data_IF_409953873778
#
_entry.id   IF_409953873778
#
_cell.length_a   1.000
_cell.length_b   1.000
_cell.length_c   1.000
_cell.angle_alpha   90.00
_cell.angle_beta   90.00
_cell.angle_gamma   90.00
#
_symmetry.space_group_name_H-M   'P 1'
#
loop_
_entity.id
_entity.type
_entity.pdbx_description
1 polymer ?
#
# COMPACT_ATOMS: atom_id res chain seq x y z
N UNK A 1 23.68 14.37 24.32
CA UNK A 1 23.92 12.74 24.07
C UNK A 1 22.20 12.14 24.57
N UNK A 2 22.16 11.19 23.15
CA UNK A 2 21.00 10.04 23.79
C UNK A 2 21.57 8.69 24.39
N UNK A 3 20.91 8.65 25.45
CA UNK A 3 20.77 7.46 26.52
C UNK A 3 19.53 6.16 25.49
N UNK A 4 19.93 5.08 26.10
CA UNK A 4 19.29 3.49 25.06
C UNK A 4 17.89 3.68 25.52
N UNK A 5 17.50 4.16 26.25
CA UNK A 5 16.23 4.37 26.54
C UNK A 5 15.10 5.35 25.66
N UNK A 6 15.86 6.79 25.33
CA UNK A 6 15.60 7.23 24.49
C UNK A 6 15.35 7.02 22.65
N UNK A 7 16.61 6.41 22.63
CA UNK A 7 16.28 5.34 21.54
C UNK A 7 15.16 4.83 20.96
N UNK A 8 15.28 3.58 21.99
CA UNK A 8 14.14 2.76 22.25
C UNK A 8 12.91 3.59 22.18
N UNK A 9 12.52 4.80 22.97
CA UNK A 9 11.41 5.20 22.96
C UNK A 9 10.64 5.62 21.21
N UNK A 10 11.73 6.61 20.90
CA UNK A 10 11.97 6.77 19.16
C UNK A 10 11.57 5.53 18.24
N UNK A 11 12.62 4.49 18.17
CA UNK A 11 11.68 3.46 17.81
C UNK A 11 10.35 2.91 17.86
N UNK A 12 9.65 2.95 18.90
CA UNK A 12 8.52 2.71 19.50
C UNK A 12 7.63 3.94 19.10
N UNK A 13 7.62 4.40 19.19
CA UNK A 13 7.09 5.87 18.21
C UNK A 13 7.08 5.35 17.16
N UNK A 14 8.27 5.52 16.41
CA UNK A 14 8.26 5.43 14.85
C UNK A 14 7.41 3.78 14.54
N UNK A 15 7.57 3.01 15.03
CA UNK A 15 6.50 1.51 14.83
C UNK A 15 5.37 2.17 15.14
N UNK A 16 4.35 2.67 15.70
CA UNK A 16 3.54 3.01 15.90
C UNK A 16 2.85 4.14 14.29
N UNK A 17 3.73 4.94 14.55
CA UNK A 17 3.42 6.10 13.74
C UNK A 17 2.81 5.35 12.23
N UNK A 18 4.13 4.33 11.58
CA UNK A 18 3.96 3.30 9.95
C UNK A 18 2.85 2.22 10.50
N UNK A 19 2.37 1.92 11.80
CA UNK A 19 1.04 1.05 12.17
C UNK A 19 -0.16 2.13 11.84
N UNK A 20 -0.33 3.04 12.26
CA UNK A 20 -1.16 3.46 12.01
C UNK A 20 -1.50 3.88 10.65
N UNK A 21 -0.12 4.37 9.83
CA UNK A 21 -0.17 4.66 7.85
C UNK A 21 -1.21 3.87 7.10
N UNK A 22 -0.83 2.09 7.90
CA UNK A 22 -0.96 1.08 7.46
C UNK A 22 -2.49 1.06 7.80
N UNK A 23 -3.21 1.28 8.71
CA UNK A 23 -4.53 1.17 8.96
C UNK A 23 -5.45 2.24 8.42
N UNK A 24 -4.77 3.27 8.45
CA UNK A 24 -5.63 4.21 7.72
C UNK A 24 -5.62 3.95 5.85
N UNK A 25 -4.86 3.06 5.70
CA UNK A 25 -4.71 2.64 3.94
C UNK A 25 -5.79 1.47 3.95
N UNK A 26 -5.24 0.86 4.93
CA UNK A 26 -6.35 -0.61 5.10
C UNK A 26 -7.85 0.14 4.79
N UNK A 27 -7.61 0.94 5.40
CA UNK A 27 -9.62 1.55 5.79
C UNK A 27 -9.33 2.41 4.38
N UNK A 28 -8.90 2.85 3.99
CA UNK A 28 -9.18 3.78 2.57
C UNK A 28 -9.65 2.83 1.62
N UNK A 29 -9.00 1.47 1.51
CA UNK A 29 -9.22 0.11 0.52
C UNK A 29 -10.36 0.25 0.38
N UNK A 30 -10.78 -0.74 1.94
CA UNK A 30 -11.97 -1.27 2.03
C UNK A 30 -13.34 -0.51 1.78
N UNK A 31 -13.20 0.87 1.97
CA UNK A 31 -14.28 1.91 1.38
C UNK A 31 -13.92 2.27 0.20
N UNK A 32 -12.82 1.86 -0.97
CA UNK A 32 -12.85 1.26 -2.24
C UNK A 32 -13.53 0.44 -2.94
N UNK A 33 -13.34 -0.56 -2.01
CA UNK A 33 -13.91 -2.07 -2.53
C UNK A 33 -15.70 -1.58 -2.34
N UNK A 34 -15.89 -1.27 -1.23
CA UNK A 34 -17.56 -0.77 -1.14
C UNK A 34 -18.03 0.30 -2.10
N UNK A 35 -17.16 1.22 -2.99
CA UNK A 35 -17.02 2.40 -3.49
C UNK A 35 -17.29 1.32 -5.46
N UNK A 36 -16.72 0.47 -5.06
CA UNK A 36 -16.16 -0.09 -6.62
C UNK A 36 -17.11 -1.60 -6.43
N UNK A 37 -18.09 -1.10 -5.82
CA UNK A 37 -19.09 -2.57 -5.99
C UNK A 37 -20.23 -2.67 -7.30
N UNK A 38 -19.93 -3.61 -7.72
CA UNK A 38 -20.67 -3.62 -9.08
C UNK A 38 -22.08 -4.86 -8.85
N UNK A 39 -22.97 -4.20 -8.94
CA UNK A 39 -24.50 -4.96 -9.34
C UNK A 39 -24.31 -6.14 -9.84
N UNK A 40 -24.69 -7.31 -9.52
CA UNK A 40 -25.33 -8.58 -10.83
C UNK A 40 -26.43 -8.01 -11.74
N UNK A 41 -26.36 -8.30 -13.07
CA UNK A 41 -26.58 -7.98 -14.24
C UNK A 41 -26.57 -6.56 -14.72
N UNK A 42 -25.71 -5.97 -13.94
CA UNK A 42 -25.16 -3.94 -14.76
C UNK A 42 -25.60 -3.66 -15.82
N UNK A 43 -25.87 -2.58 -16.52
CA UNK A 43 -25.89 -2.30 -17.90
C UNK A 43 -24.28 -2.03 -18.22
N UNK A 44 -24.49 -1.66 -19.00
CA UNK A 44 -22.84 -1.27 -20.05
C UNK A 44 -22.59 -0.02 -19.49
N UNK A 45 -23.91 1.44 -19.49
CA UNK A 45 -23.26 2.19 -18.88
C UNK A 45 -22.98 2.60 -17.11
N UNK A 46 -23.66 1.04 -16.30
CA UNK A 46 -22.66 1.22 -15.11
C UNK A 46 -21.23 0.42 -15.05
N UNK A 47 -20.94 -0.35 -15.91
CA UNK A 47 -20.14 -0.87 -15.81
C UNK A 47 -18.79 -0.27 -16.72
N UNK A 48 -19.22 0.74 -17.59
CA UNK A 48 -18.29 1.94 -17.81
C UNK A 48 -18.02 2.84 -16.61
N UNK A 49 -19.16 3.20 -16.05
CA UNK A 49 -18.36 4.19 -14.48
C UNK A 49 -17.53 3.48 -14.02
N UNK A 50 -17.85 2.64 -13.71
CA UNK A 50 -17.38 1.85 -12.60
C UNK A 50 -16.03 1.45 -12.90
N UNK A 51 -15.71 1.25 -14.29
CA UNK A 51 -14.26 1.42 -14.88
C UNK A 51 -13.21 2.37 -14.75
N UNK A 52 -14.37 3.53 -15.15
CA UNK A 52 -13.77 5.02 -14.62
C UNK A 52 -13.38 5.28 -13.17
N UNK A 53 -14.26 4.84 -12.43
CA UNK A 53 -13.79 4.86 -10.58
C UNK A 53 -12.39 3.87 -10.22
N UNK A 54 -12.53 2.86 -11.24
CA UNK A 54 -11.74 1.85 -10.89
C UNK A 54 -10.46 2.74 -11.30
N UNK A 55 -10.20 3.24 -12.49
CA UNK A 55 -9.06 3.80 -12.75
C UNK A 55 -8.71 4.91 -12.24
N UNK A 56 -9.59 5.89 -11.11
CA UNK A 56 -9.28 6.71 -10.18
C UNK A 56 -8.84 6.62 -9.17
N UNK A 57 -9.46 5.35 -8.34
CA UNK A 57 -8.67 4.89 -7.45
C UNK A 57 -7.45 4.12 -7.55
N UNK A 58 -6.92 3.30 -8.08
CA UNK A 58 -5.59 3.10 -9.02
C UNK A 58 -4.69 4.06 -8.66
N UNK A 59 -5.28 5.21 -9.26
CA UNK A 59 -4.03 6.46 -9.07
C UNK A 59 -4.22 7.28 -7.60
N UNK A 60 -5.24 6.75 -6.98
CA UNK A 60 -5.21 7.69 -5.36
C UNK A 60 -4.60 6.56 -4.71
N UNK A 61 -4.35 5.44 -5.11
CA UNK A 61 -3.49 4.04 -4.61
C UNK A 61 -2.16 4.24 -4.94
N UNK A 62 -1.75 4.78 -6.11
CA UNK A 62 -0.37 5.28 -6.07
C UNK A 62 0.47 6.32 -5.23
N UNK A 63 -0.63 7.17 -4.91
CA UNK A 63 -0.37 8.49 -4.57
C UNK A 63 -0.21 8.17 -3.00
N UNK A 64 -1.31 7.50 -2.83
CA UNK A 64 -0.71 6.93 -1.17
C UNK A 64 0.16 5.99 -0.88
N UNK A 65 0.93 5.29 -2.27
CA UNK A 65 1.89 4.36 -2.28
C UNK A 65 3.37 5.65 -1.95
N UNK A 66 3.24 6.25 -2.98
CA UNK A 66 4.35 7.31 -2.74
C UNK A 66 4.19 8.36 -1.64
N UNK A 67 3.38 8.62 -1.26
CA UNK A 67 3.09 9.10 0.82
C UNK A 67 4.00 8.23 1.77
N UNK A 68 3.41 7.07 1.41
CA UNK A 68 4.33 5.77 2.14
C UNK A 68 5.68 5.62 2.28
N UNK A 69 6.23 5.45 0.81
CA UNK A 69 7.58 5.66 0.41
C UNK A 69 8.35 6.60 1.36
N UNK A 70 7.53 7.78 1.19
CA UNK A 70 8.53 9.12 1.08
C UNK A 70 8.87 9.12 2.53
N UNK A 71 7.43 8.87 3.39
CA UNK A 71 7.44 8.81 4.83
C UNK A 71 8.40 7.64 5.24
N UNK A 72 8.40 6.77 5.14
CA UNK A 72 9.47 5.52 5.35
C UNK A 72 10.52 6.12 5.19
N UNK A 73 11.13 6.83 4.35
CA UNK A 73 12.28 6.95 4.12
C UNK A 73 13.07 8.42 5.00
N UNK A 74 11.69 8.90 5.54
CA UNK A 74 12.18 10.60 6.43
C UNK A 74 12.14 9.85 7.71
N UNK A 75 11.51 8.51 8.08
CA UNK A 75 11.00 8.06 9.05
C UNK A 75 12.26 7.15 9.72
N UNK A 76 13.25 6.60 8.70
CA UNK A 76 14.13 5.65 8.74
C UNK A 76 15.40 6.74 8.86
N UNK A 77 15.10 7.78 8.45
CA UNK A 77 16.52 8.79 8.32
C UNK A 77 16.34 9.40 9.76
N UNK A 78 15.42 9.50 10.47
CA UNK A 78 15.44 10.12 11.98
C UNK A 78 15.56 8.97 12.53
N UNK A 79 15.71 7.20 12.85
CA UNK A 79 16.19 6.55 13.46
C UNK A 79 17.95 6.45 13.19
N UNK A 80 17.94 6.27 12.03
CA UNK A 80 19.48 6.23 11.65
C UNK A 80 20.08 7.45 12.45
N UNK A 81 19.89 8.56 12.43
CA UNK A 81 20.76 9.88 12.99
C UNK A 81 20.58 9.70 14.77
N UNK A 82 19.54 8.70 15.07
CA UNK A 82 19.59 8.57 16.68
C UNK A 82 20.15 7.83 17.07
N UNK A 83 20.28 6.47 16.54
CA UNK A 83 21.59 5.76 16.43
C UNK A 83 23.15 6.60 16.79
N UNK A 84 22.97 7.19 15.43
CA UNK A 84 24.62 7.32 15.25
C UNK A 84 24.44 8.97 16.77
N UNK A 85 23.76 9.36 17.31
CA UNK A 85 23.82 10.30 18.54
C UNK A 85 23.80 9.40 20.14
N UNK A 86 23.22 8.43 19.71
CA UNK A 86 23.85 7.08 20.55
C UNK A 86 25.30 6.89 21.16
N UNK A 87 25.63 6.93 22.07
CA UNK A 87 26.64 7.13 22.83
C UNK A 87 27.53 6.20 22.62
N UNK A 88 27.19 4.32 22.68
CA UNK A 88 28.10 3.24 22.06
C UNK A 88 26.81 2.47 21.43
N UNK A 89 28.10 2.41 20.00
CA UNK A 89 27.16 1.06 19.39
C UNK A 89 27.81 -0.27 19.74
N UNK A 90 26.26 -0.67 20.32
CA UNK A 90 26.52 -1.96 21.58
C UNK A 90 25.42 -2.99 20.68
N UNK A 91 25.62 -4.37 21.69
CA UNK A 91 24.62 -5.23 20.99
C UNK A 91 22.83 -4.85 21.44
N UNK A 92 22.72 -4.08 22.23
CA UNK A 92 21.76 -3.55 22.59
C UNK A 92 21.07 -2.58 21.28
N UNK A 93 22.20 -1.65 20.75
CA UNK A 93 21.58 -0.54 20.18
C UNK A 93 20.87 -1.83 18.60
N UNK A 94 22.16 -2.52 18.56
CA UNK A 94 22.06 -3.10 17.26
C UNK A 94 20.62 -4.44 17.13
N UNK A 95 20.37 -5.18 18.81
CA UNK A 95 18.93 -5.41 18.34
C UNK A 95 17.58 -5.02 18.11
N UNK A 96 18.18 -3.63 19.07
CA UNK A 96 16.48 -2.92 18.93
C UNK A 96 16.45 -2.37 17.30
N UNK A 97 17.79 -1.78 16.57
CA UNK A 97 17.51 -2.01 14.77
C UNK A 97 17.05 -2.71 14.00
N UNK A 98 17.31 -4.41 14.41
CA UNK A 98 17.20 -5.37 13.61
C UNK A 98 15.75 -5.87 14.09
N UNK A 99 15.29 -5.81 15.37
CA UNK A 99 13.61 -6.00 15.61
C UNK A 99 12.89 -5.04 14.77
N UNK A 100 13.78 -3.54 14.62
CA UNK A 100 12.63 -2.36 13.94
C UNK A 100 13.01 -3.00 12.25
N UNK A 101 13.94 -3.13 11.69
CA UNK A 101 13.91 -3.73 10.57
C UNK A 101 13.32 -4.60 9.90
N UNK A 102 12.89 -5.64 10.91
CA UNK A 102 12.04 -6.93 11.05
C UNK A 102 10.52 -6.20 11.11
N UNK A 103 10.53 -5.31 12.05
CA UNK A 103 9.13 -4.88 12.19
C UNK A 103 8.33 -4.39 10.54
N UNK A 104 9.78 -3.37 10.19
CA UNK A 104 9.30 -3.27 8.40
C UNK A 104 8.67 -3.68 7.63
N UNK A 105 9.61 -5.16 7.36
CA UNK A 105 9.75 -5.88 6.42
C UNK A 105 8.13 -6.90 6.73
N UNK A 106 7.85 -7.21 7.98
CA UNK A 106 6.78 -7.47 8.34
C UNK A 106 5.64 -6.70 7.52
N UNK A 107 5.60 -5.56 7.82
CA UNK A 107 4.38 -4.40 7.43
C UNK A 107 4.68 -4.16 5.72
N UNK A 108 5.67 -4.48 5.09
CA UNK A 108 5.65 -4.62 3.51
C UNK A 108 4.73 -5.73 3.31
N UNK A 109 4.64 -6.95 3.99
CA UNK A 109 4.14 -8.29 3.50
C UNK A 109 2.51 -7.93 4.12
N UNK A 110 2.30 -6.92 5.04
CA UNK A 110 0.67 -6.59 5.02
C UNK A 110 0.73 -6.09 4.14
N UNK A 111 0.68 -4.80 3.84
CA UNK A 111 0.39 -4.07 2.20
C UNK A 111 0.26 -4.83 1.17
N UNK A 112 1.21 -5.74 1.23
CA UNK A 112 1.06 -6.23 -0.47
C UNK A 112 0.13 -7.69 -0.32
N UNK A 113 -0.27 -8.37 1.17
CA UNK A 113 -1.24 -9.37 1.23
C UNK A 113 -2.86 -8.77 1.59
N UNK A 114 -2.69 -7.07 1.71
CA UNK A 114 -4.12 -6.81 1.55
C UNK A 114 -4.09 -6.36 0.20
N UNK A 115 -3.14 -5.85 -0.63
CA UNK A 115 -3.40 -5.26 -1.82
C UNK A 115 -4.06 -6.64 -2.46
N UNK A 116 -3.34 -8.19 -2.59
CA UNK A 116 -3.73 -9.17 -3.11
C UNK A 116 -5.08 -9.53 -2.76
N UNK A 117 -5.65 -9.06 -1.68
CA UNK A 117 -6.97 -9.08 -1.28
C UNK A 117 -7.80 -8.04 -2.07
N UNK A 118 -7.63 -7.19 -1.88
CA UNK A 118 -8.04 -6.26 -3.26
C UNK A 118 -8.47 -6.28 -4.68
N UNK A 119 -7.01 -6.95 -5.16
CA UNK A 119 -7.20 -7.90 -6.41
C UNK A 119 -8.08 -8.40 -6.80
N UNK A 120 -8.12 -9.66 -5.86
CA UNK A 120 -8.81 -10.81 -5.87
C UNK A 120 -10.62 -10.37 -5.95
N UNK A 121 -10.99 -9.38 -5.02
CA UNK A 121 -12.26 -8.88 -5.12
C UNK A 121 -12.12 -8.06 -6.21
N UNK A 122 -11.60 -7.27 -7.06
CA UNK A 122 -11.94 -6.82 -8.15
C UNK A 122 -11.88 -7.55 -9.42
N UNK A 123 -11.05 -8.56 -9.25
CA UNK A 123 -10.82 -10.29 -10.14
C UNK A 123 -12.62 -10.56 -10.41
N UNK A 124 -13.50 -10.85 -9.45
CA UNK A 124 -14.34 -11.26 -9.50
C UNK A 124 -16.06 -10.43 -10.16
N UNK A 125 -15.85 -9.15 -9.92
CA UNK A 125 -16.43 -8.24 -11.29
C UNK A 125 -15.62 -8.41 -12.46
N UNK A 126 -14.22 -8.20 -12.51
CA UNK A 126 -13.32 -8.43 -13.66
C UNK A 126 -14.20 -9.73 -14.68
N UNK A 127 -14.35 -10.75 -14.12
CA UNK A 127 -15.15 -12.13 -14.80
C UNK A 127 -16.53 -11.34 -15.10
N UNK A 128 -16.94 -10.95 -14.49
CA UNK A 128 -18.09 -10.61 -15.05
C UNK A 128 -18.35 -9.68 -16.19
N UNK A 129 -17.63 -8.51 -15.93
CA UNK A 129 -17.53 -7.67 -17.10
C UNK A 129 -16.88 -7.90 -18.45
N UNK A 130 -16.34 -8.93 -17.94
CA UNK A 130 -15.53 -9.54 -19.89
C UNK A 130 -16.56 -9.98 -21.03
N UNK A 131 -18.07 -9.93 -20.67
CA UNK A 131 -18.89 -9.96 -21.44
C UNK A 131 -19.09 -8.58 -22.37
N UNK A 132 -18.65 -7.95 -21.42
CA UNK A 132 -18.92 -6.38 -22.43
C UNK A 132 -17.72 -6.03 -22.98
N UNK A 133 -16.71 -6.46 -23.16
CA UNK A 133 -15.22 -6.40 -23.55
C UNK A 133 -15.34 -5.56 -25.05
N UNK A 134 -15.73 -5.79 -26.00
CA UNK A 134 -15.95 -5.69 -27.24
C UNK A 134 -16.84 -4.32 -26.73
N UNK A 135 -18.23 -4.16 -26.60
CA UNK A 135 -18.92 -2.91 -26.67
C UNK A 135 -18.09 -1.98 -25.75
N UNK A 136 -17.07 -2.27 -24.88
CA UNK A 136 -16.10 -1.27 -24.21
C UNK A 136 -15.30 -0.70 -24.93
N UNK A 137 -14.46 -1.72 -25.78
CA UNK A 137 -13.43 -1.26 -26.77
C UNK A 137 -14.37 -0.07 -27.74
N UNK A 138 -15.38 -0.63 -28.14
CA UNK A 138 -15.95 0.18 -29.25
C UNK A 138 -16.27 1.54 -29.07
N UNK A 139 -16.18 1.75 -27.53
CA UNK A 139 -16.44 3.21 -26.85
C UNK A 139 -15.06 3.31 -26.20
N UNK A 140 -13.72 3.33 -26.53
CA UNK A 140 -12.74 3.82 -26.42
C UNK A 140 -12.14 3.00 -24.91
N UNK A 141 -12.66 2.53 -24.49
CA UNK A 141 -12.25 1.65 -23.21
C UNK A 141 -11.54 0.78 -23.10
N UNK A 142 -10.13 0.56 -23.22
CA UNK A 142 -9.29 -0.63 -22.70
C UNK A 142 -9.92 -1.34 -21.47
N UNK A 143 -10.43 -2.75 -21.56
CA UNK A 143 -10.40 -3.41 -20.37
C UNK A 143 -9.11 -4.20 -19.53
N UNK A 144 -8.40 -4.60 -20.93
CA UNK A 144 -7.25 -4.57 -20.72
C UNK A 144 -6.33 -4.08 -19.67
N UNK A 145 -6.15 -2.71 -20.98
CA UNK A 145 -4.89 -2.23 -20.24
C UNK A 145 -5.69 -1.52 -18.33
N UNK A 146 -6.94 -1.48 -17.83
CA UNK A 146 -7.22 -1.52 -16.62
C UNK A 146 -6.91 -2.57 -15.76
N UNK A 147 -7.03 -3.90 -16.43
CA UNK A 147 -6.87 -5.19 -15.68
C UNK A 147 -5.41 -5.65 -15.67
N UNK A 148 -4.52 -4.74 -16.41
CA UNK A 148 -3.04 -5.29 -16.12
C UNK A 148 -2.41 -3.73 -14.97
N UNK A 149 -2.81 -2.82 -14.70
CA UNK A 149 -2.77 -1.93 -14.16
C UNK A 149 -3.20 -2.48 -12.62
N UNK A 150 -4.42 -3.01 -12.54
CA UNK A 150 -4.81 -3.65 -11.03
C UNK A 150 -3.67 -4.88 -10.70
N UNK A 151 -3.63 -5.52 -11.85
CA UNK A 151 -2.45 -6.92 -11.88
C UNK A 151 -1.09 -6.22 -10.76
N UNK A 152 -0.59 -4.96 -11.42
CA UNK A 152 0.64 -4.24 -11.14
C UNK A 152 0.49 -4.29 -9.33
N UNK A 153 -0.60 -3.58 -9.04
CA UNK A 153 -0.79 -2.84 -7.51
C UNK A 153 -0.41 -4.19 -6.79
N UNK A 154 -0.32 -4.97 -6.96
CA UNK A 154 -0.24 -6.65 -5.86
C UNK A 154 1.45 -6.71 -5.85
N UNK A 155 2.31 -6.03 -6.79
CA UNK A 155 3.69 -6.17 -6.63
C UNK A 155 4.26 -4.63 -6.17
N UNK A 156 3.83 -4.14 -6.14
CA UNK A 156 3.82 -2.56 -5.11
C UNK A 156 5.04 -2.63 -4.43
N UNK A 157 6.07 -1.89 -4.30
CA UNK A 157 6.47 -1.78 -2.74
C UNK A 157 5.71 -0.48 -2.18
N UNK A 158 5.92 -0.40 -0.52
CA UNK A 158 4.93 0.11 0.01
C UNK A 158 5.83 1.27 1.12
N UNK A 159 6.85 0.32 1.51
CA UNK A 159 8.10 0.89 1.91
C UNK A 159 9.51 1.23 1.72
N UNK A 160 9.80 2.37 1.29
CA UNK A 160 11.70 2.38 0.60
C UNK A 160 12.70 1.38 1.57
N UNK A 161 12.45 0.50 2.44
CA UNK A 161 13.58 -0.44 2.86
C UNK A 161 14.06 -1.58 1.66
N UNK A 162 13.13 -1.96 0.63
CA UNK A 162 13.72 -2.21 -0.62
C UNK A 162 14.29 -2.05 -1.61
N UNK A 163 14.30 -1.05 -1.38
CA UNK A 163 15.32 -0.22 -2.53
C UNK A 163 16.34 0.32 -2.58
N UNK A 164 17.11 -1.64 -2.41
CA UNK A 164 18.72 -1.42 -2.71
C UNK A 164 18.96 -2.59 -3.59
#
# INVERSE_FOLDING_TARGET
MLELSDFKAQEKASERRMQEKYLRFDYRLREIEQELMLRPFAKLSEVMVWAENLKKYIGKIHLMQQESIQFSKEDWGKLVQSMMGYIREDNDSISIFSEYVLFLVYLEKRYKQRLYVFGNYLDNSVRYIKGYAEDMESQGFSLTGILAEVQSLNEMNWLSILNY
#
